data_IF_278637608343
#
_entry.id   IF_278637608343
#
_cell.length_a   1.000
_cell.length_b   1.000
_cell.length_c   1.000
_cell.angle_alpha   90.00
_cell.angle_beta   90.00
_cell.angle_gamma   90.00
#
_symmetry.space_group_name_H-M   'P 1'
#
loop_
_entity.id
_entity.type
_entity.pdbx_description
1 polymer ?
#
# COMPACT_ATOMS: atom_id res chain seq x y z
N UNK A 1 -14.12 2.77 -2.73
CA UNK A 1 -14.77 3.74 -1.13
C UNK A 1 -13.78 4.69 -0.59
N UNK A 2 -13.93 5.41 -0.16
CA UNK A 2 -12.78 5.96 0.16
C UNK A 2 -12.58 5.54 1.94
N UNK A 3 -11.64 5.86 2.17
CA UNK A 3 -10.86 5.53 3.47
C UNK A 3 -10.44 6.78 3.92
N UNK A 4 -10.58 7.47 5.28
CA UNK A 4 -9.88 8.64 5.60
C UNK A 4 -9.23 8.27 7.01
N UNK A 5 -8.06 9.03 7.33
CA UNK A 5 -7.93 8.67 8.61
C UNK A 5 -8.43 10.29 9.48
N UNK A 6 -8.64 9.99 11.05
CA UNK A 6 -8.60 10.92 11.68
C UNK A 6 -8.18 10.82 12.78
N UNK A 7 -8.22 12.12 13.43
CA UNK A 7 -8.12 12.41 14.69
C UNK A 7 -9.10 12.87 16.00
N UNK A 8 -9.02 11.99 17.20
CA UNK A 8 -10.11 13.24 17.82
C UNK A 8 -9.87 13.41 18.56
N UNK A 9 -10.87 14.56 18.49
CA UNK A 9 -10.15 16.10 19.60
C UNK A 9 -11.03 15.74 21.20
N UNK A 10 -11.59 14.55 21.49
CA UNK A 10 -12.00 14.37 23.23
C UNK A 10 -11.10 13.34 23.62
N UNK A 11 -10.42 12.32 22.94
CA UNK A 11 -9.55 11.28 23.39
C UNK A 11 -8.27 11.09 23.06
N UNK A 12 -7.67 11.91 21.94
CA UNK A 12 -6.70 11.83 21.01
C UNK A 12 -6.28 11.12 20.13
N UNK A 13 -7.53 10.14 20.11
CA UNK A 13 -6.82 8.91 19.43
C UNK A 13 -6.96 8.71 17.94
N UNK A 14 -5.68 8.77 17.14
CA UNK A 14 -5.98 8.09 15.75
C UNK A 14 -6.67 6.89 15.10
N UNK A 15 -7.61 6.85 14.30
CA UNK A 15 -8.03 5.59 13.59
C UNK A 15 -8.79 6.00 12.28
N UNK A 16 -8.70 5.18 11.16
CA UNK A 16 -9.22 4.90 9.93
C UNK A 16 -11.06 4.71 9.78
N UNK A 17 -11.57 5.49 8.89
CA UNK A 17 -12.91 5.20 9.24
C UNK A 17 -13.26 4.92 7.48
N UNK A 18 -13.72 4.18 7.14
CA UNK A 18 -14.70 4.30 5.85
C UNK A 18 -15.88 5.02 5.45
N UNK A 19 -15.79 5.73 4.66
CA UNK A 19 -16.83 6.78 4.12
C UNK A 19 -18.00 6.11 3.35
N UNK A 20 -18.76 6.36 3.69
CA UNK A 20 -19.91 6.10 2.63
C UNK A 20 -21.14 7.01 2.82
N UNK A 21 -22.53 7.40 2.02
CA UNK A 21 -23.31 8.20 2.34
C UNK A 21 -24.24 7.88 3.68
N UNK A 22 -23.83 6.68 4.26
CA UNK A 22 -25.11 6.79 5.50
C UNK A 22 -23.88 6.35 6.95
N UNK A 23 -22.67 7.05 7.24
CA UNK A 23 -21.56 6.55 8.01
C UNK A 23 -21.53 7.45 8.43
N UNK A 24 -21.77 7.26 10.01
CA UNK A 24 -21.63 8.26 11.34
C UNK A 24 -20.55 8.63 11.17
N UNK A 25 -20.38 9.62 11.47
CA UNK A 25 -18.63 9.96 11.99
C UNK A 25 -18.56 10.48 13.38
N UNK A 26 -18.67 9.22 13.94
CA UNK A 26 -17.62 9.46 15.20
C UNK A 26 -16.68 8.16 15.92
N UNK A 27 -16.25 8.67 16.65
CA UNK A 27 -14.71 7.95 17.43
C UNK A 27 -15.08 6.84 18.03
N UNK A 28 -14.96 5.60 17.74
CA UNK A 28 -14.98 4.45 18.06
C UNK A 28 -14.55 4.11 19.57
N UNK A 29 -13.95 4.83 20.12
CA UNK A 29 -13.33 4.95 21.18
C UNK A 29 -13.99 5.50 22.57
N UNK A 30 -14.35 6.86 22.34
CA UNK A 30 -15.21 7.47 23.29
C UNK A 30 -16.78 8.18 22.89
N UNK A 31 -17.10 8.21 21.59
CA UNK A 31 -18.36 8.20 20.76
C UNK A 31 -18.56 10.02 20.12
N UNK A 32 -17.10 10.69 20.81
CA UNK A 32 -17.07 11.91 20.03
C UNK A 32 -17.52 12.00 18.85
N UNK A 33 -17.90 13.41 18.40
CA UNK A 33 -18.15 13.12 17.24
C UNK A 33 -17.27 14.61 16.66
N UNK A 34 -16.46 15.37 17.47
CA UNK A 34 -15.65 16.61 16.84
C UNK A 34 -14.31 15.09 16.50
N UNK A 35 -13.56 15.36 14.94
CA UNK A 35 -12.78 14.83 14.86
C UNK A 35 -11.84 15.52 13.92
N UNK A 36 -10.62 15.72 14.15
CA UNK A 36 -9.48 16.17 12.91
C UNK A 36 -9.58 15.47 11.75
N UNK A 37 -9.63 15.44 10.21
CA UNK A 37 -9.52 15.06 9.14
C UNK A 37 -7.87 15.05 8.83
N UNK A 38 -7.21 13.63 9.03
CA UNK A 38 -5.71 13.81 8.57
C UNK A 38 -5.10 13.47 7.58
N UNK A 39 -3.91 14.06 6.92
CA UNK A 39 -3.73 13.45 5.70
C UNK A 39 -2.65 12.75 5.99
N UNK A 40 -2.98 11.40 5.23
CA UNK A 40 -2.14 10.19 5.19
C UNK A 40 -0.83 10.27 4.44
N UNK A 41 -0.09 9.62 4.24
CA UNK A 41 1.32 9.90 3.66
C UNK A 41 0.84 8.67 2.39
N UNK A 42 1.45 9.33 1.79
CA UNK A 42 1.72 8.15 0.00
C UNK A 42 2.31 7.60 0.13
N UNK A 43 1.71 5.89 -0.18
CA UNK A 43 2.36 4.91 -0.11
C UNK A 43 4.32 5.17 -0.72
N UNK A 44 5.37 4.57 -0.34
CA UNK A 44 6.84 4.48 -0.82
C UNK A 44 6.37 3.46 -2.13
N UNK A 45 7.15 3.95 -3.14
CA UNK A 45 7.55 3.35 -4.17
C UNK A 45 7.79 1.87 -4.20
N UNK A 46 6.97 1.43 -4.65
CA UNK A 46 7.03 -0.47 -4.62
C UNK A 46 8.48 -0.52 -4.95
N UNK A 47 9.16 -1.59 -4.70
CA UNK A 47 10.51 -2.83 -4.81
C UNK A 47 10.71 -3.43 -5.96
N UNK A 48 9.17 -4.00 -6.53
CA UNK A 48 9.16 -4.63 -7.22
C UNK A 48 9.81 -5.23 -8.62
N UNK A 49 10.42 -4.01 -8.70
CA UNK A 49 11.12 -3.68 -10.07
C UNK A 49 12.29 -4.40 -10.17
N UNK A 50 13.01 -3.89 -8.76
CA UNK A 50 14.53 -4.28 -8.18
C UNK A 50 14.42 -5.98 -7.92
N UNK A 51 13.18 -6.31 -7.29
CA UNK A 51 13.11 -7.53 -6.85
C UNK A 51 13.25 -8.18 -8.25
N UNK A 52 12.38 -8.29 -9.12
CA UNK A 52 11.87 -8.63 -10.57
C UNK A 52 13.11 -9.19 -11.59
N UNK A 53 14.07 -7.61 -10.91
CA UNK A 53 15.57 -7.82 -11.25
C UNK A 53 16.71 -8.90 -10.99
N UNK A 54 16.45 -8.77 -9.80
CA UNK A 54 17.54 -9.35 -8.67
C UNK A 54 16.80 -10.94 -9.33
N UNK A 55 15.68 -11.60 -9.15
CA UNK A 55 15.30 -12.84 -9.32
C UNK A 55 15.74 -13.23 -10.71
N UNK A 56 15.56 -12.33 -12.08
CA UNK A 56 16.18 -12.52 -13.57
C UNK A 56 17.75 -12.88 -13.40
N UNK A 57 18.48 -12.35 -12.60
CA UNK A 57 20.03 -11.86 -12.67
C UNK A 57 20.76 -13.52 -11.99
N UNK A 58 19.90 -13.67 -11.28
CA UNK A 58 20.04 -15.31 -10.82
C UNK A 58 19.77 -16.16 -11.59
N UNK A 59 18.15 -16.20 -12.16
CA UNK A 59 18.37 -17.46 -13.20
C UNK A 59 19.08 -17.70 -14.17
N UNK A 60 19.50 -16.17 -14.89
CA UNK A 60 20.51 -15.73 -15.96
C UNK A 60 21.99 -16.51 -15.41
N UNK A 61 21.89 -16.79 -14.06
CA UNK A 61 23.14 -17.55 -13.52
C UNK A 61 23.68 -18.87 -13.80
N UNK A 62 21.89 -19.06 -13.28
CA UNK A 62 21.87 -20.71 -12.99
C UNK A 62 21.42 -21.56 -14.16
N UNK A 63 21.35 -20.91 -15.30
CA UNK A 63 20.49 -21.51 -16.91
C UNK A 63 19.31 -21.70 -16.88
N UNK A 64 18.47 -21.54 -15.73
CA UNK A 64 16.90 -21.01 -15.60
C UNK A 64 15.93 -20.17 -16.83
N UNK A 65 16.34 -20.18 -17.90
CA UNK A 65 15.94 -19.79 -19.34
C UNK A 65 14.05 -20.26 -19.80
N UNK A 66 13.66 -20.89 -18.76
CA UNK A 66 12.48 -21.27 -19.83
C UNK A 66 11.63 -20.69 -19.77
N UNK A 67 11.18 -19.61 -18.83
CA UNK A 67 10.66 -18.40 -18.87
C UNK A 67 10.73 -17.31 -19.51
N UNK A 68 12.13 -17.27 -20.20
CA UNK A 68 12.85 -15.69 -20.85
C UNK A 68 11.96 -15.82 -22.26
N UNK A 69 11.82 -14.56 -22.87
CA UNK A 69 11.13 -14.43 -23.88
C UNK A 69 12.40 -14.57 -24.95
N UNK A 70 11.98 -14.79 -26.37
CA UNK A 70 13.55 -15.61 -27.18
C UNK A 70 14.53 -14.04 -27.11
N UNK A 71 13.93 -12.70 -27.49
CA UNK A 71 14.65 -11.33 -27.23
C UNK A 71 15.51 -11.69 -25.91
N UNK A 72 14.96 -12.16 -24.66
CA UNK A 72 15.95 -11.84 -23.33
C UNK A 72 17.18 -13.22 -23.72
N UNK A 73 17.42 -14.40 -24.32
CA UNK A 73 17.72 -15.02 -23.87
C UNK A 73 19.19 -14.58 -24.57
N UNK A 74 20.55 -15.64 -24.45
CA UNK A 74 22.03 -15.06 -24.73
C UNK A 74 21.89 -15.26 -26.51
N UNK A 75 22.58 -15.08 -27.03
CA UNK A 75 22.93 -15.44 -28.57
C UNK A 75 23.62 -16.54 -28.28
N UNK A 76 23.53 -17.60 -28.61
CA UNK A 76 25.02 -18.76 -28.54
C UNK A 76 25.74 -18.31 -30.00
#
# INVERSE_FOLDING_TARGET
MPIYAYRCQGCGEHFELLVRSNTSLACPHCGATMLDKCVTAPAAPGKSKALLQKARAQAAKEGHFSHYAPSERPKV
#
